data_IF_732643821062
#
_entry.id   IF_732643821062
#
_cell.length_a   1.000
_cell.length_b   1.000
_cell.length_c   1.000
_cell.angle_alpha   90.00
_cell.angle_beta   90.00
_cell.angle_gamma   90.00
#
_symmetry.space_group_name_H-M   'P 1'
#
loop_
_entity.id
_entity.type
_entity.pdbx_description
1 polymer ?
#
# COMPACT_ATOMS: atom_id res chain seq x y z
N UNK A 1 26.48 -3.56 -0.96
CA UNK A 1 26.06 -4.87 -1.11
C UNK A 1 25.03 -5.00 -0.87
N UNK A 2 23.68 -4.67 -0.81
CA UNK A 2 22.52 -5.17 -0.42
C UNK A 2 21.71 -6.51 -0.86
N UNK A 3 22.18 -7.53 0.23
CA UNK A 3 21.80 -8.71 0.18
C UNK A 3 20.23 -8.59 0.06
N UNK A 4 20.19 -9.16 -1.26
CA UNK A 4 18.52 -9.17 -2.26
C UNK A 4 17.60 -9.97 -0.53
N UNK A 5 17.30 -8.99 0.26
CA UNK A 5 15.92 -9.15 0.93
C UNK A 5 15.05 -10.01 0.37
N UNK A 6 14.54 -11.44 0.60
CA UNK A 6 13.39 -12.20 -0.36
C UNK A 6 12.12 -11.81 0.26
N UNK A 7 11.50 -10.87 -0.75
CA UNK A 7 10.21 -9.84 -0.67
C UNK A 7 9.62 -11.06 -0.17
N UNK A 8 8.47 -11.63 0.68
CA UNK A 8 7.82 -12.47 1.27
C UNK A 8 6.83 -12.03 0.90
N UNK A 9 6.73 -12.45 -0.61
CA UNK A 9 5.24 -11.79 -1.36
C UNK A 9 3.75 -12.10 -0.73
N UNK A 10 3.77 -13.55 -0.29
CA UNK A 10 3.07 -14.11 0.71
C UNK A 10 1.94 -12.75 1.67
N UNK A 11 3.63 -12.21 2.65
CA UNK A 11 3.19 -11.55 3.34
C UNK A 11 3.04 -10.25 3.10
N UNK A 12 3.57 -9.39 1.59
CA UNK A 12 3.29 -8.81 0.81
C UNK A 12 1.35 -8.43 0.79
N UNK A 13 1.19 -9.59 0.81
CA UNK A 13 -0.04 -9.25 -0.14
C UNK A 13 -1.33 -9.83 1.57
N UNK A 14 -0.91 -10.14 2.71
CA UNK A 14 -1.57 -10.73 3.89
C UNK A 14 -1.56 -9.17 4.70
N UNK A 15 -0.55 -8.75 4.61
CA UNK A 15 -0.19 -7.65 5.77
C UNK A 15 1.24 -6.70 4.76
N UNK A 16 0.82 -5.88 3.72
CA UNK A 16 1.94 -5.07 3.25
C UNK A 16 2.24 -4.19 3.94
N UNK A 17 1.54 -3.21 5.35
CA UNK A 17 1.82 -2.77 5.90
C UNK A 17 3.21 -2.92 7.18
N UNK A 18 2.97 -4.28 6.76
CA UNK A 18 4.74 -4.71 7.40
C UNK A 18 5.98 -5.27 6.66
N UNK A 19 5.25 -4.97 5.59
CA UNK A 19 6.77 -5.39 4.69
C UNK A 19 7.34 -4.38 4.08
N UNK A 20 6.06 -3.04 3.70
CA UNK A 20 6.55 -1.96 3.11
C UNK A 20 6.55 -0.88 3.95
N UNK A 21 7.62 0.23 3.68
CA UNK A 21 7.65 1.42 4.73
C UNK A 21 6.25 2.41 4.47
N UNK A 22 6.54 2.55 2.69
CA UNK A 22 5.29 3.08 2.28
C UNK A 22 4.19 2.62 0.97
N UNK A 23 3.48 2.97 0.52
CA UNK A 23 2.38 2.48 -0.42
C UNK A 23 3.06 2.66 -1.79
N UNK A 24 4.17 4.04 -1.79
CA UNK A 24 4.92 4.23 -2.73
C UNK A 24 5.90 3.20 -3.53
N UNK A 25 6.68 2.54 -2.29
CA UNK A 25 7.65 1.35 -2.97
C UNK A 25 6.99 0.59 -3.73
N UNK A 26 5.57 -0.22 -3.28
CA UNK A 26 4.78 -0.68 -4.23
C UNK A 26 5.07 -0.92 -5.28
N UNK A 27 5.09 0.53 -5.79
CA UNK A 27 5.46 0.57 -7.52
C UNK A 27 6.34 0.03 -8.30
N UNK A 28 7.37 0.56 -7.36
CA UNK A 28 8.91 0.15 -7.77
C UNK A 28 9.48 -1.58 -7.81
N UNK A 29 8.23 -2.28 -6.63
CA UNK A 29 8.87 -3.96 -6.68
C UNK A 29 8.82 -4.48 -7.69
N UNK A 30 10.18 -5.18 -7.56
CA UNK A 30 10.47 -6.14 -8.91
C UNK A 30 9.78 -7.07 -9.03
N UNK A 31 9.40 -7.40 -8.23
CA UNK A 31 9.15 -9.14 -7.69
C UNK A 31 7.39 -9.10 -7.42
N UNK A 32 6.94 -8.05 -7.96
CA UNK A 32 4.87 -8.13 -8.03
C UNK A 32 4.88 -7.91 -9.57
N UNK A 33 3.90 -8.57 -9.89
CA UNK A 33 3.23 -7.96 -11.28
C UNK A 33 2.86 -7.18 -11.18
N UNK A 34 2.21 -6.50 -11.72
CA UNK A 34 1.18 -5.14 -11.92
C UNK A 34 -0.24 -5.49 -11.30
N UNK A 35 -0.75 -6.15 -12.04
CA UNK A 35 -1.45 -7.08 -10.81
C UNK A 35 -1.79 -7.09 -9.36
N UNK A 36 -0.54 -7.84 -9.51
CA UNK A 36 -0.08 -8.00 -7.75
C UNK A 36 0.22 -6.92 -6.63
N UNK A 37 0.45 -6.06 -7.53
CA UNK A 37 0.89 -4.22 -6.85
C UNK A 37 -0.42 -3.95 -6.37
N UNK A 38 -0.94 -3.45 -7.83
CA UNK A 38 -2.77 -3.50 -7.42
C UNK A 38 -3.30 -4.07 -6.28
N UNK A 39 -3.46 -5.10 -6.46
CA UNK A 39 -4.46 -6.27 -5.10
C UNK A 39 -3.54 -5.95 -3.98
N UNK A 40 -2.13 -5.56 -3.47
CA UNK A 40 -1.77 -5.06 -2.29
C UNK A 40 -2.18 -3.70 -1.85
N UNK A 41 -1.98 -3.08 -2.67
CA UNK A 41 -2.44 -1.65 -2.48
C UNK A 41 -3.98 -1.49 -2.07
N UNK A 42 -5.06 -2.45 -2.85
CA UNK A 42 -6.12 -2.09 -2.12
C UNK A 42 -6.86 -3.27 -1.18
N UNK A 43 -5.62 -3.85 -0.72
CA UNK A 43 -5.83 -4.77 0.08
C UNK A 43 -5.24 -3.54 1.57
N UNK A 44 -4.29 -3.02 1.39
CA UNK A 44 -3.75 -1.74 2.08
C UNK A 44 -4.95 -0.53 2.83
N UNK A 45 -5.46 -0.01 1.61
CA UNK A 45 -6.12 0.61 1.49
C UNK A 45 -7.56 0.15 2.82
N UNK A 46 -8.17 -1.18 2.13
CA UNK A 46 -9.03 -1.59 3.47
C UNK A 46 -8.99 -1.64 4.50
N UNK A 47 -7.23 -2.65 5.45
CA UNK A 47 -6.78 -2.39 6.66
C UNK A 47 -6.94 -0.67 7.11
N UNK A 48 -6.38 -0.17 6.26
CA UNK A 48 -6.52 1.38 6.94
C UNK A 48 -8.16 2.02 6.92
N UNK A 49 -9.28 1.72 6.28
CA UNK A 49 -10.35 2.11 6.42
C UNK A 49 -10.77 1.31 7.64
N UNK A 50 -10.44 -0.02 7.64
CA UNK A 50 -11.47 -0.95 8.91
C UNK A 50 -10.75 -0.29 10.66
N UNK A 51 -9.51 -0.08 10.04
CA UNK A 51 -8.50 0.60 11.23
C UNK A 51 -9.71 2.47 11.66
N UNK A 52 -9.58 3.03 10.81
CA UNK A 52 -10.28 4.09 10.88
C UNK A 52 -11.41 3.71 11.20
N UNK A 53 -12.39 2.77 10.92
CA UNK A 53 -13.68 2.62 11.02
C UNK A 53 -13.87 2.38 12.52
N UNK A 54 -12.74 1.19 13.27
CA UNK A 54 -13.14 0.79 14.82
C UNK A 54 -12.31 2.01 15.40
N UNK A 55 -11.15 2.83 15.10
CA UNK A 55 -11.22 3.96 15.95
C UNK A 55 -12.47 4.85 16.19
N UNK A 56 -13.04 4.89 15.43
CA UNK A 56 -14.09 5.88 16.02
C UNK A 56 -14.94 5.23 16.85
N UNK A 57 -15.00 3.96 16.54
CA UNK A 57 -15.91 3.02 17.80
C UNK A 57 -15.25 3.55 19.59
N UNK A 58 -13.81 3.96 19.38
CA UNK A 58 -13.00 4.16 20.44
C UNK A 58 -12.02 4.82 20.28
N UNK A 59 -12.16 6.28 20.14
CA UNK A 59 -11.05 6.96 20.70
C UNK A 59 -9.76 7.26 19.96
N UNK A 60 -10.32 8.29 18.42
CA UNK A 60 -9.17 8.60 17.29
C UNK A 60 -8.43 9.41 18.41
N UNK A 61 -7.32 9.59 18.00
CA UNK A 61 -5.81 10.15 18.48
C UNK A 61 -5.55 11.12 17.12
N UNK A 62 -5.67 12.02 17.26
CA UNK A 62 -5.50 13.00 16.15
C UNK A 62 -4.35 12.65 15.38
N UNK A 63 -2.95 12.43 15.36
CA UNK A 63 -1.87 11.88 15.12
C UNK A 63 -1.92 10.64 14.15
N UNK A 64 -2.60 9.76 14.75
CA UNK A 64 -3.07 8.61 14.24
C UNK A 64 -3.81 8.43 12.94
N UNK A 65 -4.84 9.37 13.10
CA UNK A 65 -5.79 10.45 11.38
C UNK A 65 -5.22 10.49 10.30
N UNK A 66 -4.58 11.38 10.71
CA UNK A 66 -3.41 12.23 9.89
C UNK A 66 -2.14 11.45 9.20
N UNK A 67 -1.56 10.56 9.78
CA UNK A 67 -0.95 9.72 9.07
C UNK A 67 -1.77 8.13 8.42
N UNK A 68 -3.11 8.45 8.56
CA UNK A 68 -3.81 7.65 7.62
C UNK A 68 -4.06 8.11 6.65
N UNK A 69 -4.64 9.26 6.66
CA UNK A 69 -4.92 10.26 5.48
C UNK A 69 -3.82 10.61 4.62
N UNK A 70 -2.68 10.65 5.10
CA UNK A 70 -1.32 10.65 4.42
C UNK A 70 -1.18 9.66 3.32
N UNK A 71 -1.07 8.01 4.16
CA UNK A 71 -0.76 7.09 3.57
C UNK A 71 -2.37 6.39 2.61
N UNK A 72 -3.09 6.85 3.01
CA UNK A 72 -4.01 6.81 1.99
C UNK A 72 -4.10 7.56 0.47
N UNK A 73 -3.30 8.81 0.83
CA UNK A 73 -3.06 10.08 -0.10
C UNK A 73 -1.72 8.98 -1.12
N UNK A 74 -0.67 8.42 -0.30
CA UNK A 74 0.12 7.91 -1.05
C UNK A 74 -0.16 6.45 -1.83
N UNK A 75 -1.55 5.41 -1.41
CA UNK A 75 -2.05 4.35 -2.02
C UNK A 75 -2.76 5.28 -3.32
N UNK A 76 -3.37 5.87 -3.26
CA UNK A 76 -4.26 6.67 -4.61
C UNK A 76 -3.46 6.63 -5.12
N UNK A 77 -2.27 7.69 -5.11
CA UNK A 77 -1.42 8.21 -6.00
C UNK A 77 -0.28 6.73 -6.92
N UNK A 78 -0.34 5.77 -6.20
CA UNK A 78 0.55 4.47 -6.36
C UNK A 78 -0.57 3.85 -7.55
N UNK A 79 -1.24 3.90 -6.69
CA UNK A 79 -2.47 2.96 -7.58
C UNK A 79 -3.04 4.18 -9.21
N UNK A 80 -3.43 5.38 -9.36
CA UNK A 80 -3.02 6.27 -10.13
C UNK A 80 -1.63 5.95 -11.17
N UNK A 81 -0.31 6.01 -10.69
CA UNK A 81 0.80 5.63 -11.25
C UNK A 81 1.10 3.93 -11.93
N UNK A 82 0.19 3.39 -11.39
CA UNK A 82 -0.04 2.02 -11.96
C UNK A 82 -1.14 2.02 -13.00
N UNK A 83 -2.20 2.16 -13.01
CA UNK A 83 -2.91 2.26 -14.06
C UNK A 83 -2.58 3.08 -15.20
N UNK A 84 -1.86 4.30 -15.00
CA UNK A 84 -1.76 5.61 -16.41
C UNK A 84 -0.47 4.52 -17.25
N UNK A 85 0.51 3.35 -16.53
CA UNK A 85 1.34 2.78 -17.40
C UNK A 85 0.88 1.87 -18.48
N UNK A 86 -0.66 1.74 -18.23
CA UNK A 86 -0.86 0.77 -19.14
C UNK A 86 -1.78 1.34 -20.37
N UNK A 87 -1.31 2.89 -20.62
CA UNK A 87 -1.80 3.76 -21.65
C UNK A 87 -0.68 4.17 -22.73
N UNK A 88 0.40 3.55 -22.55
CA UNK A 88 1.62 3.37 -23.63
C UNK A 88 1.45 2.31 -24.47
N UNK A 89 0.21 2.63 -25.63
CA UNK A 89 0.73 2.04 -26.73
C UNK A 89 2.32 1.85 -27.50
N UNK A 90 2.71 1.08 -27.15
CA UNK A 90 4.10 0.77 -28.64
C UNK A 90 3.50 0.69 -30.07
#
# INVERSE_FOLDING_TARGET
MTTLASLNATAAKHDPASVFACPLAIVDEILLTRGEKIATLERWRSGILQQLAAADDGMRTVGMSVRHADTLADIELALCTLKETSSTPS
#
